data_IF_801762742207
#
_entry.id   IF_801762742207
#
_cell.length_a   1.000
_cell.length_b   1.000
_cell.length_c   1.000
_cell.angle_alpha   90.00
_cell.angle_beta   90.00
_cell.angle_gamma   90.00
#
_symmetry.space_group_name_H-M   'P 1'
#
loop_
_entity.id
_entity.type
_entity.pdbx_description
1 polymer ?
#
# COMPACT_ATOMS: atom_id res chain seq x y z
N UNK A 1 -26.68 -7.03 -16.61
CA UNK A 1 -25.25 -7.10 -16.02
C UNK A 1 -25.01 -6.16 -16.45
N UNK A 2 -24.71 -4.82 -15.67
CA UNK A 2 -24.21 -3.58 -16.09
C UNK A 2 -22.66 -4.19 -15.42
N UNK A 3 -21.87 -3.73 -16.90
CA UNK A 3 -20.40 -3.97 -17.30
C UNK A 3 -19.85 -2.89 -15.73
N UNK A 4 -18.96 -3.49 -15.56
CA UNK A 4 -17.79 -2.57 -14.37
C UNK A 4 -16.88 -2.21 -15.66
N UNK A 5 -17.37 -0.38 -15.47
CA UNK A 5 -16.98 0.16 -16.68
C UNK A 5 -14.95 -0.09 -16.68
N UNK A 6 -14.70 -0.44 -17.53
CA UNK A 6 -13.23 -1.12 -18.14
C UNK A 6 -12.27 -0.35 -17.38
N UNK A 7 -12.40 0.96 -17.37
CA UNK A 7 -11.72 1.98 -17.36
C UNK A 7 -10.33 1.98 -18.05
N UNK A 8 -10.59 1.75 -19.41
CA UNK A 8 -9.96 1.95 -20.52
C UNK A 8 -8.79 3.12 -20.91
N UNK A 9 -9.50 4.07 -20.58
CA UNK A 9 -9.27 5.71 -20.78
C UNK A 9 -8.12 5.76 -19.67
N UNK A 10 -8.33 5.37 -18.59
CA UNK A 10 -7.63 5.72 -17.40
C UNK A 10 -6.41 4.41 -17.23
N UNK A 11 -6.85 3.40 -17.85
CA UNK A 11 -5.03 2.48 -18.26
C UNK A 11 -4.53 2.69 -19.12
N UNK A 12 -4.91 3.22 -20.25
CA UNK A 12 -4.72 3.57 -21.52
C UNK A 12 -3.24 5.15 -21.00
N UNK A 13 -4.09 6.07 -20.16
CA UNK A 13 -3.62 7.03 -19.70
C UNK A 13 -2.22 6.72 -18.88
N UNK A 14 -2.26 5.87 -17.77
CA UNK A 14 -1.44 5.71 -16.97
C UNK A 14 -0.20 4.55 -17.62
N UNK A 15 -0.43 3.88 -18.48
CA UNK A 15 0.53 3.35 -19.40
C UNK A 15 1.33 4.25 -19.86
N UNK A 16 0.62 5.59 -20.75
CA UNK A 16 1.23 6.67 -21.41
C UNK A 16 2.40 7.08 -20.82
N UNK A 17 2.02 7.35 -19.32
CA UNK A 17 2.69 7.66 -18.38
C UNK A 17 3.87 6.99 -17.70
N UNK A 18 3.47 5.92 -17.51
CA UNK A 18 5.09 4.95 -17.07
C UNK A 18 5.87 4.49 -18.12
N UNK A 19 5.46 4.86 -19.63
CA UNK A 19 6.27 4.92 -20.85
C UNK A 19 7.60 5.95 -20.33
N UNK A 20 7.39 6.79 -19.73
CA UNK A 20 8.16 7.88 -19.45
C UNK A 20 9.16 7.71 -18.67
N UNK A 21 9.12 6.92 -17.75
CA UNK A 21 10.11 5.93 -16.34
C UNK A 21 10.08 4.40 -16.99
N UNK A 22 11.22 4.14 -17.86
CA UNK A 22 11.87 2.77 -18.21
C UNK A 22 12.53 2.01 -16.99
N UNK A 23 13.20 0.97 -17.48
CA UNK A 23 13.41 0.00 -16.35
C UNK A 23 14.63 0.45 -16.02
N UNK A 24 15.51 1.36 -17.07
CA UNK A 24 16.98 1.90 -16.47
C UNK A 24 16.64 3.21 -15.24
N UNK A 25 15.30 3.78 -15.25
CA UNK A 25 14.90 4.50 -14.30
C UNK A 25 15.03 4.28 -12.87
N UNK A 26 14.09 2.94 -13.03
CA UNK A 26 14.10 1.62 -11.48
C UNK A 26 15.25 1.55 -10.58
N UNK A 27 15.82 1.07 -11.90
CA UNK A 27 17.52 0.28 -11.62
C UNK A 27 18.35 1.42 -11.22
N UNK A 28 18.15 2.33 -11.93
CA UNK A 28 19.23 3.87 -10.83
C UNK A 28 18.34 4.01 -9.63
N UNK A 29 17.44 4.14 -9.30
CA UNK A 29 16.97 4.43 -8.33
C UNK A 29 17.01 3.33 -7.07
N UNK A 30 17.22 1.86 -7.54
CA UNK A 30 17.06 1.14 -6.56
C UNK A 30 18.59 0.84 -6.28
N UNK A 31 19.43 1.37 -7.05
CA UNK A 31 20.95 1.44 -6.42
C UNK A 31 21.55 2.70 -5.92
N UNK A 32 20.35 3.38 -6.09
CA UNK A 32 20.95 4.82 -5.38
C UNK A 32 19.80 4.50 -3.49
N UNK A 33 18.97 3.65 -3.78
CA UNK A 33 18.07 3.30 -2.66
C UNK A 33 17.37 4.90 -2.67
N UNK A 34 17.36 5.78 -3.56
CA UNK A 34 16.33 6.87 -3.61
C UNK A 34 14.65 6.32 -3.90
N UNK A 35 14.45 7.67 -3.63
CA UNK A 35 12.85 8.04 -3.84
C UNK A 35 12.12 8.29 -5.43
N UNK A 36 11.34 7.62 -5.70
CA UNK A 36 11.13 8.41 -7.10
C UNK A 36 10.73 9.14 -7.59
N UNK A 37 11.07 10.63 -6.98
CA UNK A 37 10.56 12.14 -7.15
C UNK A 37 10.02 12.69 -8.17
N UNK A 38 10.72 12.13 -9.71
CA UNK A 38 9.97 12.67 -10.80
C UNK A 38 9.06 11.67 -11.28
N UNK A 39 8.92 10.45 -11.02
CA UNK A 39 7.20 9.85 -11.44
C UNK A 39 6.48 10.29 -10.15
N UNK A 40 6.73 10.79 -9.04
CA UNK A 40 5.67 11.20 -7.99
C UNK A 40 5.18 11.97 -8.41
N UNK A 41 5.95 13.17 -8.88
CA UNK A 41 5.51 14.24 -9.56
C UNK A 41 4.44 14.32 -11.27
N UNK A 42 5.40 13.44 -11.57
CA UNK A 42 3.99 13.11 -12.80
C UNK A 42 2.68 12.32 -12.51
N UNK A 43 2.89 11.43 -11.48
CA UNK A 43 1.73 10.88 -11.14
C UNK A 43 0.65 12.23 -10.31
N UNK A 44 1.18 12.72 -9.73
CA UNK A 44 0.70 14.09 -8.77
C UNK A 44 -0.18 15.42 -10.10
N UNK A 45 0.46 15.47 -11.14
CA UNK A 45 0.21 16.22 -12.27
C UNK A 45 -1.08 16.06 -13.20
N UNK A 46 -0.57 14.56 -13.04
CA UNK A 46 -1.95 13.50 -13.98
C UNK A 46 -2.85 13.48 -12.71
N UNK A 47 -3.39 13.73 -11.77
CA UNK A 47 -4.17 14.03 -10.89
C UNK A 47 -4.69 11.99 -10.81
N UNK A 48 -3.58 11.73 -10.72
CA UNK A 48 -3.72 9.94 -10.08
C UNK A 48 -3.43 9.52 -8.96
N UNK A 49 -2.77 10.62 -7.88
CA UNK A 49 -2.67 11.10 -6.41
C UNK A 49 -3.85 11.44 -5.74
N UNK A 50 -4.55 11.61 -6.41
CA UNK A 50 -6.04 12.50 -6.00
C UNK A 50 -7.22 11.89 -6.65
N UNK A 51 -7.10 10.55 -6.53
CA UNK A 51 -8.47 10.20 -8.05
C UNK A 51 -9.32 10.19 -6.62
N UNK A 52 -9.16 9.31 -5.86
CA UNK A 52 -10.22 9.42 -4.87
C UNK A 52 -10.49 10.61 -3.55
N UNK A 53 -9.65 11.80 -3.86
CA UNK A 53 -10.14 12.77 -3.41
C UNK A 53 -11.28 13.40 -4.03
N UNK A 54 -12.00 14.09 -3.46
CA UNK A 54 -13.82 14.43 -4.03
C UNK A 54 -13.55 15.65 -4.59
N UNK A 55 -14.09 16.17 -5.80
CA UNK A 55 -13.80 17.53 -6.36
C UNK A 55 -13.91 18.66 -5.74
N UNK A 56 -14.63 18.50 -4.82
CA UNK A 56 -15.04 19.47 -4.13
C UNK A 56 -13.29 20.16 -2.75
N UNK A 57 -12.73 19.55 -2.63
CA UNK A 57 -11.32 19.60 -2.64
C UNK A 57 -10.71 19.46 -3.61
N UNK A 58 -10.39 19.46 -4.88
CA UNK A 58 -9.64 19.58 -6.05
C UNK A 58 -9.53 18.24 -6.50
N UNK A 59 -9.80 17.22 -6.22
CA UNK A 59 -9.53 15.74 -6.21
C UNK A 59 -10.23 15.52 -7.29
N UNK A 60 -9.90 14.09 -7.95
CA UNK A 60 -10.66 13.88 -9.32
C UNK A 60 -12.20 13.07 -8.91
N UNK A 61 -12.35 12.66 -7.57
CA UNK A 61 -13.64 12.06 -7.34
C UNK A 61 -14.03 10.59 -7.93
N UNK A 62 -13.04 9.53 -8.27
CA UNK A 62 -13.28 8.36 -8.73
C UNK A 62 -13.71 7.37 -8.11
N UNK A 63 -14.21 6.59 -8.35
CA UNK A 63 -14.51 5.36 -7.80
C UNK A 63 -12.91 4.47 -6.88
N UNK A 64 -13.23 3.40 -6.49
CA UNK A 64 -12.21 2.36 -5.56
C UNK A 64 -11.81 1.46 -7.09
N UNK A 65 -13.06 0.93 -7.62
CA UNK A 65 -12.52 0.74 -9.00
C UNK A 65 -11.15 1.26 -9.72
N UNK A 66 -11.49 2.06 -10.11
CA UNK A 66 -10.65 3.33 -10.54
C UNK A 66 -9.19 3.87 -10.30
N UNK A 67 -9.20 3.39 -8.87
CA UNK A 67 -7.78 3.79 -8.18
C UNK A 67 -7.53 2.39 -8.33
N UNK A 68 -7.71 1.22 -8.58
CA UNK A 68 -7.37 -0.40 -8.68
C UNK A 68 -6.62 -0.59 -9.89
N UNK A 69 -7.38 0.18 -10.96
CA UNK A 69 -6.43 -0.02 -12.02
C UNK A 69 -5.62 0.77 -12.21
N UNK A 70 -5.51 2.02 -11.50
CA UNK A 70 -4.14 2.91 -11.96
C UNK A 70 -3.00 1.96 -11.05
N UNK A 71 -3.55 1.44 -10.21
CA UNK A 71 -2.46 0.52 -9.18
C UNK A 71 -2.01 -0.42 -10.20
N UNK A 72 -2.95 -1.38 -10.50
CA UNK A 72 -2.86 -2.39 -11.16
C UNK A 72 -1.58 -2.33 -13.04
N UNK A 73 -2.49 -1.23 -13.04
CA UNK A 73 -1.33 -1.05 -14.54
C UNK A 73 -0.14 -0.63 -14.45
N UNK A 74 0.76 0.54 -13.06
CA UNK A 74 1.42 1.29 -13.00
C UNK A 74 2.55 -0.15 -12.83
N UNK A 75 2.20 -1.42 -11.83
CA UNK A 75 2.86 -2.39 -11.41
C UNK A 75 3.03 -3.18 -12.86
N UNK A 76 1.61 -3.33 -13.57
CA UNK A 76 1.73 -3.56 -15.34
C UNK A 76 2.88 -3.55 -15.91
N UNK A 77 3.34 -2.30 -16.34
CA UNK A 77 3.95 -1.48 -16.62
C UNK A 77 5.65 -1.58 -15.96
N UNK A 78 5.77 -2.36 -15.23
CA UNK A 78 6.96 -2.84 -14.54
C UNK A 78 7.33 -1.27 -13.68
N UNK A 79 6.90 -0.51 -13.23
CA UNK A 79 6.98 0.59 -12.22
C UNK A 79 6.89 0.04 -11.09
N UNK A 80 6.61 1.20 -9.63
CA UNK A 80 6.69 0.94 -8.38
C UNK A 80 5.44 2.06 -7.87
N UNK A 81 4.41 1.52 -7.35
CA UNK A 81 2.83 2.02 -7.51
C UNK A 81 2.72 2.53 -5.41
N UNK A 82 4.07 2.40 -5.46
CA UNK A 82 3.91 2.70 -3.36
C UNK A 82 3.82 3.29 -3.00
N UNK A 83 4.22 4.63 -3.67
CA UNK A 83 3.88 6.29 -2.95
C UNK A 83 2.84 6.38 -3.04
N UNK A 84 2.02 6.04 -4.79
CA UNK A 84 0.62 6.32 -4.75
C UNK A 84 -0.39 5.40 -3.96
N UNK A 85 -0.42 4.58 -3.42
CA UNK A 85 -1.17 3.49 -2.81
C UNK A 85 -0.88 4.24 -1.50
N UNK A 86 -0.15 4.63 -0.92
CA UNK A 86 0.26 5.15 0.17
C UNK A 86 -0.90 6.03 0.62
N UNK A 87 -0.19 6.95 -0.54
CA UNK A 87 -1.42 8.46 -0.42
C UNK A 87 -2.79 8.28 -0.41
N UNK A 88 -3.32 7.49 -1.28
CA UNK A 88 -4.51 6.46 -1.58
C UNK A 88 -5.35 6.29 -0.46
N UNK A 89 -4.90 5.42 0.41
CA UNK A 89 -5.02 4.57 1.63
C UNK A 89 -4.92 5.68 2.49
N UNK A 90 -3.71 5.93 3.32
CA UNK A 90 -4.47 7.18 4.36
C UNK A 90 -4.77 8.27 4.50
N UNK A 91 -4.50 9.06 3.26
CA UNK A 91 -5.81 9.86 3.19
C UNK A 91 -7.08 9.92 3.49
N UNK A 92 -7.58 8.82 2.93
CA UNK A 92 -8.73 7.86 3.04
C UNK A 92 -9.60 7.77 4.68
N UNK A 93 -8.55 7.63 5.70
CA UNK A 93 -8.94 7.87 6.33
C UNK A 93 -9.36 9.29 7.07
N UNK A 94 -8.32 10.77 6.61
CA UNK A 94 -8.86 11.82 6.46
C UNK A 94 -10.09 12.37 5.94
N UNK A 95 -10.17 11.28 4.97
CA UNK A 95 -11.79 11.47 3.94
C UNK A 95 -12.86 11.39 4.91
N UNK A 96 -12.87 10.16 5.54
CA UNK A 96 -13.79 9.88 5.60
C UNK A 96 -14.23 10.18 7.66
N UNK A 97 -13.09 10.19 8.20
CA UNK A 97 -13.60 10.91 9.66
C UNK A 97 -12.79 11.98 10.02
N UNK A 98 -11.99 12.52 9.47
CA UNK A 98 -12.14 14.07 9.28
C UNK A 98 -12.93 14.72 9.52
N UNK A 99 -12.95 16.19 10.62
CA UNK A 99 -13.91 17.18 10.29
C UNK A 99 -13.96 17.91 9.26
N UNK A 100 -14.93 18.82 9.21
CA UNK A 100 -14.64 19.73 7.72
C UNK A 100 -13.88 20.84 7.54
N UNK A 101 -12.97 21.42 8.61
CA UNK A 101 -12.23 21.95 8.83
C UNK A 101 -10.90 21.27 8.47
N UNK A 102 -10.81 19.93 8.79
CA UNK A 102 -9.49 19.41 8.54
C UNK A 102 -9.12 18.77 6.59
N UNK A 103 -10.54 18.45 6.41
CA UNK A 103 -11.02 18.17 5.09
C UNK A 103 -10.54 19.40 4.35
N UNK A 104 -10.82 20.54 4.95
CA UNK A 104 -10.49 21.71 3.73
C UNK A 104 -9.02 22.30 3.66
N UNK A 105 -8.88 22.03 5.13
CA UNK A 105 -6.99 22.42 5.41
C UNK A 105 -6.28 21.61 4.23
N UNK A 106 -6.40 20.61 4.11
CA UNK A 106 -5.56 19.34 4.32
C UNK A 106 -6.03 18.57 2.42
N UNK A 107 -7.31 18.56 2.05
CA UNK A 107 -7.05 18.10 1.04
C UNK A 107 -7.06 18.32 -0.13
N UNK A 108 -7.17 19.12 -0.43
CA UNK A 108 -6.85 20.31 -1.88
C UNK A 108 -5.47 20.47 -1.93
N UNK A 109 -4.45 20.64 -0.93
CA UNK A 109 -3.18 20.89 -0.81
C UNK A 109 -2.78 19.21 -1.27
N UNK A 110 -3.05 18.13 -0.39
CA UNK A 110 -2.53 16.99 -0.92
C UNK A 110 -3.30 16.73 -2.76
N UNK A 111 -3.87 17.26 -2.64
CA UNK A 111 -5.04 16.74 -4.17
C UNK A 111 -3.78 17.66 -5.47
N UNK A 112 -3.83 19.21 -4.89
CA UNK A 112 -2.02 19.55 -6.09
C UNK A 112 -1.12 19.52 -5.75
N UNK A 113 -0.43 18.70 -4.37
CA UNK A 113 0.49 17.92 -4.65
C UNK A 113 1.78 19.10 -3.45
N UNK A 114 0.82 20.13 -3.06
CA UNK A 114 1.48 20.98 -1.77
C UNK A 114 1.55 20.45 -0.68
N UNK A 115 1.08 19.28 -0.02
CA UNK A 115 1.48 18.43 1.13
C UNK A 115 1.76 17.09 0.52
N UNK A 116 2.31 16.54 0.88
CA UNK A 116 2.45 14.82 1.18
C UNK A 116 1.87 14.19 2.36
N UNK A 117 0.91 13.43 2.14
CA UNK A 117 0.42 12.38 3.06
C UNK A 117 0.78 10.83 2.61
N UNK A 118 1.36 10.48 2.62
CA UNK A 118 2.22 9.17 2.72
C UNK A 118 2.85 8.10 3.26
N UNK A 119 2.71 9.13 4.60
CA UNK A 119 3.80 8.36 6.01
C UNK A 119 2.36 7.61 7.14
N UNK A 120 2.14 6.82 7.34
CA UNK A 120 1.42 5.65 8.25
C UNK A 120 2.06 5.57 9.37
N UNK A 121 2.08 6.12 10.73
CA UNK A 121 2.70 5.99 11.67
C UNK A 121 1.49 5.05 12.93
N UNK A 122 2.33 3.71 12.51
CA UNK A 122 1.59 2.73 13.16
C UNK A 122 2.01 1.68 13.84
N UNK A 123 2.94 1.01 13.72
CA UNK A 123 3.65 -0.21 13.46
C UNK A 123 4.68 0.57 14.59
N UNK A 124 4.96 -0.73 15.93
CA UNK A 124 5.72 -0.42 16.88
C UNK A 124 7.04 -1.70 16.78
N UNK A 125 7.96 -1.30 17.23
CA UNK A 125 9.23 -2.17 17.44
C UNK A 125 8.88 -3.90 18.16
N UNK A 126 7.80 -3.49 19.31
CA UNK A 126 7.32 -4.29 20.29
C UNK A 126 5.52 -4.59 19.90
N UNK A 127 5.15 -4.14 19.03
CA UNK A 127 3.76 -4.39 18.09
C UNK A 127 3.34 -3.95 16.86
N UNK A 128 3.53 -4.80 16.18
CA UNK A 128 2.95 -5.32 14.34
C UNK A 128 1.96 -5.82 14.36
N UNK A 129 1.68 -7.05 14.53
CA UNK A 129 0.10 -7.80 14.17
C UNK A 129 -0.41 -7.80 15.71
N UNK A 130 -0.35 -7.58 16.51
CA UNK A 130 -1.22 -7.03 17.64
C UNK A 130 -1.00 -4.95 17.82
N UNK A 131 -1.46 -5.09 16.75
CA UNK A 131 -1.30 -3.47 16.67
C UNK A 131 -2.30 -2.91 18.05
N UNK A 132 -2.68 -3.59 19.01
CA UNK A 132 -3.54 -2.82 20.63
C UNK A 132 -2.33 -2.69 21.09
N UNK A 133 -1.05 -3.17 21.35
CA UNK A 133 -0.45 -3.18 22.23
C UNK A 133 0.59 -2.05 21.81
N UNK A 134 0.49 -1.29 20.94
CA UNK A 134 1.02 -0.27 20.94
C UNK A 134 1.24 0.68 22.49
N UNK A 135 2.78 1.64 22.28
CA UNK A 135 3.15 2.06 23.17
C UNK A 135 3.31 3.91 23.19
N UNK A 136 3.51 4.08 21.90
CA UNK A 136 3.53 5.34 21.84
C UNK A 136 2.38 6.38 22.45
N UNK A 137 2.44 7.10 23.24
CA UNK A 137 1.18 7.86 23.96
C UNK A 137 1.23 9.50 23.39
N UNK A 138 0.19 9.56 23.36
CA UNK A 138 -0.29 11.10 23.38
C UNK A 138 -0.99 11.78 24.63
N UNK A 139 -0.42 12.61 25.05
CA UNK A 139 -1.16 12.81 26.41
C UNK A 139 -1.43 14.56 26.10
N UNK A 140 -2.83 14.59 26.29
CA UNK A 140 -3.48 16.00 26.74
C UNK A 140 -2.54 16.94 27.26
N UNK A 141 -2.31 18.27 26.50
CA UNK A 141 -2.19 19.44 27.54
C UNK A 141 -2.82 20.74 27.08
N UNK A 142 -4.13 21.08 27.83
CA UNK A 142 -4.93 22.08 26.99
C UNK A 142 -4.89 22.12 25.74
N UNK A 143 -4.61 23.06 24.87
CA UNK A 143 -4.43 22.91 22.96
C UNK A 143 -4.06 22.44 22.64
N UNK A 144 -3.08 21.23 22.75
CA UNK A 144 -2.15 20.21 22.36
C UNK A 144 -2.07 18.74 23.23
N UNK A 145 -1.16 18.23 22.36
CA UNK A 145 -1.29 16.78 22.80
C UNK A 145 0.43 16.88 22.85
N UNK A 146 0.93 15.99 23.71
CA UNK A 146 2.49 15.84 23.84
C UNK A 146 2.57 14.44 23.26
N UNK A 147 3.21 13.98 22.28
CA UNK A 147 3.30 13.16 21.52
C UNK A 147 4.98 12.47 22.28
N UNK A 148 5.12 11.26 22.82
CA UNK A 148 6.51 10.52 22.84
C UNK A 148 5.99 9.05 22.39
N UNK A 149 7.04 8.16 22.36
CA UNK A 149 7.59 6.76 21.28
C UNK A 149 7.98 6.39 20.46
N UNK A 150 7.39 5.23 19.95
CA UNK A 150 8.67 5.38 18.21
C UNK A 150 7.63 4.40 17.38
N UNK A 151 8.02 4.77 16.30
CA UNK A 151 7.23 4.25 15.29
C UNK A 151 8.76 3.45 14.30
N UNK A 152 7.89 2.62 13.97
CA UNK A 152 8.89 1.32 12.98
C UNK A 152 8.12 1.35 12.03
N UNK A 153 8.98 0.43 10.09
CA UNK A 153 8.51 0.59 9.12
C UNK A 153 8.04 1.53 8.26
N UNK A 154 7.50 2.47 8.96
CA UNK A 154 6.70 3.97 8.31
C UNK A 154 7.86 4.38 7.28
N UNK A 155 7.26 3.75 6.08
CA UNK A 155 7.58 3.64 4.63
C UNK A 155 7.21 5.85 4.23
N UNK A 156 8.14 6.13 3.67
CA UNK A 156 7.79 7.54 2.91
C UNK A 156 7.85 8.75 3.91
N UNK A 157 8.44 8.68 4.98
CA UNK A 157 8.31 9.40 6.56
C UNK A 157 8.99 10.78 5.96
N UNK A 158 10.33 10.53 5.57
CA UNK A 158 11.15 11.50 5.05
C UNK A 158 11.11 12.40 3.78
N UNK A 159 9.92 11.60 3.35
CA UNK A 159 9.21 12.42 1.82
C UNK A 159 7.71 12.90 2.09
N UNK A 160 7.75 12.85 3.06
CA UNK A 160 6.02 13.46 3.37
C UNK A 160 5.86 14.77 4.44
N UNK A 161 5.31 15.58 4.28
CA UNK A 161 4.66 16.82 4.80
C UNK A 161 3.62 16.33 6.20
N UNK A 162 3.07 15.59 6.32
CA UNK A 162 1.83 15.17 6.91
C UNK A 162 2.34 13.83 7.35
N UNK A 163 1.73 13.04 8.67
CA UNK A 163 1.47 11.55 8.85
C UNK A 163 0.69 11.46 9.49
N UNK A 164 -0.31 10.44 9.04
CA UNK A 164 -1.46 9.81 9.95
C UNK A 164 -0.76 8.94 11.26
N UNK A 165 -0.86 9.25 12.64
CA UNK A 165 -0.49 8.94 13.59
C UNK A 165 -1.07 8.19 14.50
N UNK A 166 -0.92 7.04 14.87
CA UNK A 166 -1.84 6.47 15.75
C UNK A 166 -1.11 6.43 17.05
N UNK A 167 -1.95 6.51 18.25
CA UNK A 167 -1.36 6.68 19.58
C UNK A 167 -2.29 6.65 20.63
N UNK A 168 -1.66 6.75 22.01
CA UNK A 168 -2.52 6.11 22.54
C UNK A 168 -2.79 6.97 23.84
N UNK A 169 -4.14 8.09 24.17
CA UNK A 169 -4.28 8.76 24.82
C UNK A 169 -4.81 8.36 25.94
N UNK A 170 -5.41 7.01 26.33
CA UNK A 170 -5.64 6.39 27.25
C UNK A 170 -4.88 5.22 27.60
N UNK A 171 -4.16 5.12 28.96
CA UNK A 171 -3.58 4.12 29.78
C UNK A 171 -4.22 2.77 29.50
N UNK A 172 -3.47 1.78 28.92
CA UNK A 172 -4.18 0.36 28.27
C UNK A 172 -5.17 -0.47 29.53
N UNK A 173 -4.93 0.23 31.25
CA UNK A 173 -5.49 -0.60 32.40
C UNK A 173 -6.59 0.71 32.41
N UNK A 174 -6.83 1.78 32.20
CA UNK A 174 -7.72 2.61 32.03
C UNK A 174 -9.10 1.93 31.06
N UNK A 175 -8.96 1.03 29.90
CA UNK A 175 -9.55 0.81 28.83
C UNK A 175 -10.37 -0.61 29.44
N UNK A 176 -11.82 -0.95 29.05
CA UNK A 176 -12.16 -1.80 28.72
C UNK A 176 -12.27 -2.88 27.99
N UNK A 177 -11.64 -2.34 26.79
CA UNK A 177 -11.81 -2.85 25.57
C UNK A 177 -10.15 -2.79 25.04
N UNK A 178 -9.67 -3.81 23.94
CA UNK A 178 -7.99 -3.31 23.88
C UNK A 178 -8.15 -2.22 22.64
N UNK A 179 -9.35 -1.94 21.98
CA UNK A 179 -9.01 -1.33 20.56
C UNK A 179 -9.68 0.52 21.06
N UNK A 180 -9.77 0.38 22.65
CA UNK A 180 -10.30 1.79 23.37
C UNK A 180 -9.10 2.35 23.60
N UNK A 181 -8.99 3.90 23.82
CA UNK A 181 -8.24 4.74 24.10
C UNK A 181 -7.03 4.37 23.26
N UNK A 182 -6.84 4.23 21.61
CA UNK A 182 -6.16 4.86 21.21
C UNK A 182 -6.71 5.95 19.84
N UNK A 183 -5.77 7.28 19.68
CA UNK A 183 -6.39 8.06 18.58
C UNK A 183 -5.88 8.15 17.71
N UNK A 184 -5.99 8.84 16.30
CA UNK A 184 -5.44 9.09 15.25
C UNK A 184 -5.35 10.18 15.14
N UNK A 185 -4.02 10.97 14.31
CA UNK A 185 -3.55 12.13 14.31
C UNK A 185 -3.31 12.91 13.23
N UNK A 186 -3.28 13.75 12.63
CA UNK A 186 -2.58 14.19 11.09
C UNK A 186 -1.30 15.57 12.20
N UNK A 187 -0.11 14.61 12.16
CA UNK A 187 0.82 15.23 12.04
C UNK A 187 1.54 15.95 11.10
N UNK A 188 1.87 17.31 11.11
CA UNK A 188 2.74 18.19 10.63
C UNK A 188 4.18 17.91 10.66
N UNK A 189 4.70 16.86 9.93
CA UNK A 189 6.20 16.69 10.21
C UNK A 189 7.04 17.74 10.10
N UNK A 190 6.52 18.80 9.07
CA UNK A 190 7.56 20.45 9.01
C UNK A 190 7.93 20.52 10.38
N UNK A 191 6.59 21.25 11.33
CA UNK A 191 7.01 21.25 12.81
C UNK A 191 7.52 20.52 13.16
N UNK A 192 6.75 19.35 13.33
CA UNK A 192 7.55 18.63 14.02
C UNK A 192 9.03 18.28 14.15
N UNK A 193 9.59 18.06 12.88
CA UNK A 193 11.02 17.95 12.40
C UNK A 193 11.94 18.82 13.09
N UNK A 194 11.57 20.43 13.53
CA UNK A 194 12.46 21.16 14.54
C UNK A 194 12.24 21.04 15.87
N UNK A 195 11.26 20.51 16.22
CA UNK A 195 11.54 19.96 17.84
C UNK A 195 10.56 18.74 17.87
N UNK A 196 11.45 17.56 18.29
CA UNK A 196 10.93 16.82 19.12
C UNK A 196 11.37 15.42 18.05
N UNK A 197 10.87 15.62 16.63
CA UNK A 197 10.74 14.57 15.43
C UNK A 197 12.12 14.01 15.48
N UNK A 198 12.22 12.44 15.49
CA UNK A 198 13.59 12.38 14.63
C UNK A 198 13.16 11.42 13.59
N UNK A 199 13.66 11.52 12.25
CA UNK A 199 13.68 10.09 11.72
C UNK A 199 14.85 9.41 11.08
N UNK A 200 14.61 8.60 11.15
CA UNK A 200 16.20 7.45 10.74
C UNK A 200 15.63 6.40 9.48
N UNK A 201 16.22 5.93 8.70
CA UNK A 201 16.34 5.01 7.48
C UNK A 201 16.61 3.55 8.15
N UNK A 202 15.70 2.88 7.57
CA UNK A 202 16.25 1.58 7.31
C UNK A 202 16.55 0.56 6.42
N UNK A 203 17.82 0.05 6.33
CA UNK A 203 18.11 -0.35 4.75
C UNK A 203 17.39 -1.77 5.02
N UNK A 204 16.73 -1.51 4.02
CA UNK A 204 15.80 -3.16 3.62
C UNK A 204 16.22 -3.40 2.01
N UNK A 205 15.73 -4.72 1.32
CA UNK A 205 16.24 -4.88 0.11
C UNK A 205 15.29 -4.60 -0.93
N UNK A 206 14.41 -3.84 -0.82
CA UNK A 206 13.30 -3.24 -1.38
C UNK A 206 12.57 -2.23 -0.10
N UNK A 207 11.85 -1.15 -1.33
CA UNK A 207 10.98 -0.04 -0.22
C UNK A 207 11.72 1.06 0.68
N UNK A 208 12.64 1.32 -0.07
CA UNK A 208 14.23 2.03 0.02
C UNK A 208 14.01 3.13 1.36
N UNK A 209 12.56 4.13 1.26
CA UNK A 209 12.09 4.88 1.82
C UNK A 209 11.45 4.11 3.17
N UNK A 210 11.66 3.25 3.80
CA UNK A 210 11.19 2.78 5.29
C UNK A 210 12.13 3.32 5.98
N UNK A 211 11.60 3.75 7.40
CA UNK A 211 11.96 4.50 8.17
C UNK A 211 11.76 4.01 9.59
N UNK A 212 12.52 4.13 10.74
CA UNK A 212 12.33 4.39 12.03
C UNK A 212 11.78 5.81 12.08
N UNK A 213 10.89 6.09 13.37
CA UNK A 213 10.67 7.58 13.81
C UNK A 213 10.36 7.76 15.13
N UNK A 214 10.90 8.48 15.75
CA UNK A 214 11.22 8.56 16.97
C UNK A 214 10.30 9.89 17.90
N UNK A 215 9.91 9.77 18.48
CA UNK A 215 9.01 11.80 19.25
C UNK A 215 9.80 11.67 20.45
N UNK A 216 10.08 12.62 21.05
CA UNK A 216 9.96 13.34 21.93
C UNK A 216 9.89 14.50 22.22
N UNK A 217 8.22 14.24 23.02
CA UNK A 217 7.91 15.18 23.45
C UNK A 217 6.97 16.41 22.12
N UNK A 218 6.71 15.66 21.49
CA UNK A 218 6.38 16.48 19.96
C UNK A 218 5.01 17.08 20.24
N UNK A 219 4.68 18.33 19.97
CA UNK A 219 3.47 19.21 19.94
C UNK A 219 2.96 18.86 18.87
N UNK A 220 1.39 18.07 19.02
CA UNK A 220 0.59 17.83 17.92
C UNK A 220 -0.70 18.84 18.53
N UNK A 221 -1.39 20.09 18.00
CA UNK A 221 -2.63 20.26 18.23
C UNK A 221 -3.40 19.76 18.21
N UNK A 222 -4.67 20.34 19.08
CA UNK A 222 -5.76 19.23 19.76
C UNK A 222 -6.58 19.53 18.45
N UNK A 223 -6.43 20.46 17.42
CA UNK A 223 -7.29 20.25 16.08
C UNK A 223 -7.04 19.02 15.73
N UNK A 224 -5.93 18.89 15.44
CA UNK A 224 -5.16 18.12 14.35
C UNK A 224 -5.70 16.52 14.79
N UNK A 225 -6.75 16.17 15.94
CA UNK A 225 -7.23 15.06 16.16
C UNK A 225 -8.46 14.45 15.21
N UNK A 226 -8.37 13.18 14.48
CA UNK A 226 -9.38 13.05 13.48
C UNK A 226 -10.74 12.09 14.70
N UNK A 227 -11.48 12.60 14.02
CA UNK A 227 -12.76 11.92 14.95
C UNK A 227 -12.42 12.33 16.31
N UNK A 228 -13.24 11.02 17.16
CA UNK A 228 -13.04 11.09 18.65
C UNK A 228 -11.96 10.62 19.32
N UNK A 229 -11.54 11.13 20.56
CA UNK A 229 -10.36 10.09 20.97
C UNK A 229 -10.67 9.48 21.59
N UNK A 230 -9.55 8.41 22.16
CA UNK A 230 -10.00 7.05 21.62
C UNK A 230 -10.60 5.74 21.04
N UNK A 231 -11.38 6.50 20.44
CA UNK A 231 -12.11 5.67 18.54
C UNK A 231 -10.82 5.57 17.91
N UNK A 232 -9.70 5.74 17.53
CA UNK A 232 -8.66 5.90 16.51
C UNK A 232 -8.34 4.53 15.75
N UNK A 233 -8.70 3.46 16.79
CA UNK A 233 -8.28 2.64 15.96
C UNK A 233 -9.64 1.51 15.54
N UNK A 234 -10.72 2.16 15.25
CA UNK A 234 -12.26 1.97 14.54
C UNK A 234 -11.82 2.73 13.10
N UNK A 235 -11.04 4.06 13.45
CA UNK A 235 -11.13 4.85 12.67
C UNK A 235 -9.72 3.67 11.02
N UNK A 236 -8.97 3.66 11.54
CA UNK A 236 -8.32 2.65 10.54
C UNK A 236 -8.37 1.60 10.36
N UNK A 237 -9.23 0.77 10.86
CA UNK A 237 -9.57 -0.37 10.79
C UNK A 237 -10.92 -0.13 9.49
N UNK A 238 -11.56 0.95 9.39
CA UNK A 238 -12.04 1.45 7.98
C UNK A 238 -11.45 1.40 6.67
N UNK A 239 -10.35 2.19 6.97
CA UNK A 239 -9.86 2.57 5.93
C UNK A 239 -8.92 0.77 5.03
N UNK A 240 -9.05 -0.01 5.93
CA UNK A 240 -7.91 -1.41 5.95
C UNK A 240 -8.49 -2.24 4.37
N UNK A 241 -10.15 -2.05 4.48
CA UNK A 241 -10.93 -2.90 3.08
C UNK A 241 -10.34 -2.46 1.82
N UNK A 242 -10.31 -0.85 1.60
CA UNK A 242 -9.82 -0.76 0.71
C UNK A 242 -8.44 -0.79 0.36
N UNK A 243 -7.18 -0.76 1.64
CA UNK A 243 -6.03 -1.01 1.42
C UNK A 243 -5.62 -1.89 0.65
N UNK A 244 -6.47 -3.10 1.56
CA UNK A 244 -6.29 -4.49 0.75
C UNK A 244 -6.38 -4.75 -0.80
N UNK A 245 -7.38 -4.17 -1.20
CA UNK A 245 -8.57 -4.10 -2.59
C UNK A 245 -7.27 -3.48 -3.59
N UNK A 246 -6.36 -2.46 -2.87
CA UNK A 246 -5.45 -1.97 -3.40
C UNK A 246 -4.55 -2.20 -3.93
N UNK A 247 -3.58 -2.67 -2.54
CA UNK A 247 -2.68 -3.83 -2.49
C UNK A 247 -2.95 -5.09 -3.51
N UNK A 248 -4.11 -5.60 -3.39
CA UNK A 248 -4.73 -6.82 -4.27
C UNK A 248 -4.01 -6.54 -5.55
N UNK A 249 -4.97 -5.11 -6.22
CA UNK A 249 -4.51 -5.22 -7.67
C UNK A 249 -3.57 -4.34 -8.19
N UNK A 250 -2.03 -3.93 -6.87
CA UNK A 250 -0.86 -4.18 -7.41
C UNK A 250 0.01 -5.42 -7.85
N UNK A 251 -0.57 -6.47 -6.94
CA UNK A 251 0.06 -7.67 -6.75
C UNK A 251 -0.80 -8.42 -8.47
N UNK A 252 -1.87 -7.95 -8.79
CA UNK A 252 -2.36 -8.36 -10.05
C UNK A 252 -1.45 -7.90 -11.25
N UNK A 253 -1.30 -6.71 -11.13
CA UNK A 253 -0.45 -5.95 -12.10
C UNK A 253 0.83 -6.60 -11.77
N UNK A 254 1.51 -6.65 -11.13
CA UNK A 254 2.79 -7.40 -10.71
C UNK A 254 2.88 -8.85 -11.62
N UNK A 255 2.15 -9.48 -10.80
CA UNK A 255 1.75 -10.96 -11.77
C UNK A 255 1.75 -10.67 -13.51
N UNK A 256 0.91 -10.06 -13.93
CA UNK A 256 1.03 -10.00 -15.38
C UNK A 256 2.04 -9.52 -15.75
N UNK A 257 3.21 -8.50 -14.94
CA UNK A 257 4.34 -8.22 -15.87
C UNK A 257 5.64 -9.77 -15.81
N UNK A 258 4.85 -10.13 -14.66
CA UNK A 258 6.02 -11.39 -14.29
C UNK A 258 5.42 -12.58 -15.72
N UNK A 259 4.22 -13.05 -16.12
CA UNK A 259 4.00 -13.53 -16.57
C UNK A 259 4.23 -13.32 -18.05
N UNK A 260 3.87 -11.92 -18.62
CA UNK A 260 4.25 -11.38 -20.04
C UNK A 260 6.05 -11.46 -20.15
N UNK A 261 6.87 -10.98 -18.93
CA UNK A 261 8.50 -11.54 -19.25
C UNK A 261 8.09 -12.80 -19.06
N UNK A 262 8.15 -13.44 -18.27
CA UNK A 262 8.74 -15.36 -18.84
C UNK A 262 8.56 -15.84 -20.13
N UNK A 263 6.79 -15.46 -20.05
CA UNK A 263 6.10 -15.98 -21.54
C UNK A 263 7.25 -15.61 -23.06
N UNK A 264 7.40 -13.90 -23.38
CA UNK A 264 8.29 -13.24 -23.70
C UNK A 264 9.65 -14.11 -23.80
N UNK A 265 10.48 -13.92 -22.86
CA UNK A 265 11.85 -14.98 -22.71
C UNK A 265 11.64 -16.50 -23.44
N UNK A 266 10.70 -17.11 -22.94
CA UNK A 266 10.47 -18.64 -22.65
C UNK A 266 10.66 -18.53 -24.95
N UNK A 267 9.70 -17.69 -25.36
CA UNK A 267 9.51 -17.72 -26.80
C UNK A 267 11.00 -17.43 -27.70
N UNK A 268 11.66 -16.51 -27.00
CA UNK A 268 13.04 -16.15 -27.66
C UNK A 268 14.20 -16.63 -27.24
N UNK A 269 14.13 -17.56 -26.08
CA UNK A 269 15.46 -18.17 -25.77
C UNK A 269 15.53 -19.56 -26.29
N UNK A 270 16.71 -19.61 -26.86
CA UNK A 270 16.84 -21.02 -27.55
C UNK A 270 17.75 -21.80 -26.92
N UNK A 271 17.54 -23.11 -26.46
CA UNK A 271 18.24 -23.83 -25.91
C UNK A 271 18.28 -25.65 -26.79
N UNK A 272 19.20 -26.12 -27.08
CA UNK A 272 19.27 -27.61 -27.88
C UNK A 272 18.46 -27.26 -28.77
N UNK A 273 18.81 -26.10 -29.61
CA UNK A 273 18.23 -25.35 -31.19
C UNK A 273 16.51 -25.53 -31.47
N UNK A 274 15.80 -24.87 -29.74
CA UNK A 274 14.58 -24.59 -30.15
C UNK A 274 14.08 -24.06 -28.68
N UNK A 275 13.15 -22.95 -28.86
CA UNK A 275 12.70 -22.08 -27.61
C UNK A 275 12.65 -22.99 -26.56
N UNK A 276 12.82 -22.76 -25.62
CA UNK A 276 12.68 -23.15 -24.05
C UNK A 276 11.34 -23.39 -24.05
N UNK A 277 10.60 -22.54 -24.45
CA UNK A 277 9.34 -22.63 -24.51
C UNK A 277 8.27 -23.67 -24.39
N UNK A 278 8.76 -24.57 -25.33
CA UNK A 278 8.76 -25.89 -25.90
C UNK A 278 9.00 -26.96 -24.83
N UNK A 279 8.92 -26.44 -23.49
CA UNK A 279 9.22 -27.77 -22.97
C UNK A 279 7.98 -27.38 -21.69
N UNK A 280 7.86 -28.50 -21.11
CA UNK A 280 6.44 -28.42 -20.25
C UNK A 280 6.89 -28.02 -19.03
N UNK A 281 8.11 -28.31 -18.28
CA UNK A 281 8.55 -27.56 -17.10
C UNK A 281 9.05 -26.26 -17.48
N UNK A 282 8.89 -25.36 -18.40
CA UNK A 282 8.54 -23.74 -18.52
C UNK A 282 7.00 -23.44 -19.13
N UNK A 283 6.60 -24.35 -19.74
CA UNK A 283 5.03 -23.90 -20.02
C UNK A 283 4.49 -23.91 -18.38
N UNK A 284 4.46 -25.37 -17.51
CA UNK A 284 3.59 -25.50 -16.70
C UNK A 284 3.65 -24.53 -15.59
N UNK A 285 4.47 -24.10 -15.06
CA UNK A 285 4.92 -23.21 -14.40
C UNK A 285 3.90 -21.79 -14.63
N UNK A 286 4.75 -21.23 -15.58
CA UNK A 286 3.91 -20.34 -16.17
C UNK A 286 2.09 -20.06 -16.69
N UNK A 287 1.86 -21.63 -16.95
CA UNK A 287 0.38 -21.28 -17.32
C UNK A 287 -0.49 -21.42 -15.74
N UNK A 288 0.42 -22.32 -15.24
CA UNK A 288 -0.30 -22.15 -13.69
C UNK A 288 -0.44 -20.75 -12.93
N UNK A 289 0.32 -20.28 -13.15
CA UNK A 289 0.64 -18.55 -12.55
C UNK A 289 -0.10 -17.75 -12.91
N UNK A 290 -0.40 -17.91 -14.41
CA UNK A 290 -1.55 -17.55 -14.78
C UNK A 290 -3.08 -17.18 -14.71
N UNK A 291 -3.42 -19.25 -14.18
CA UNK A 291 -4.97 -19.63 -13.85
C UNK A 291 -4.73 -18.95 -12.55
N UNK A 292 -3.52 -18.97 -11.52
CA UNK A 292 -3.76 -18.29 -10.15
C UNK A 292 -4.01 -16.82 -10.04
N UNK A 293 -3.24 -16.36 -10.85
CA UNK A 293 -3.17 -14.78 -11.17
C UNK A 293 -4.95 -14.64 -11.36
N UNK A 294 -5.81 -15.02 -12.96
CA UNK A 294 -7.07 -15.01 -12.87
C UNK A 294 -7.89 -14.82 -12.12
N UNK A 295 -7.55 -16.11 -11.04
CA UNK A 295 -8.76 -16.40 -9.95
C UNK A 295 -8.61 -15.07 -9.09
N UNK A 296 -7.36 -14.39 -8.70
CA UNK A 296 -7.22 -13.65 -7.48
C UNK A 296 -7.66 -12.32 -8.51
N UNK A 297 -7.45 -12.30 -9.76
CA UNK A 297 -8.16 -10.74 -10.13
C UNK A 297 -9.79 -10.65 -10.33
N UNK A 298 -10.19 -12.04 -10.00
CA UNK A 298 -11.88 -12.16 -10.25
C UNK A 298 -12.35 -11.82 -8.59
N UNK A 299 -11.54 -12.28 -7.41
CA UNK A 299 -11.66 -11.99 -6.37
C UNK A 299 -11.31 -10.88 -6.02
N UNK A 300 -10.03 -9.89 -6.71
CA UNK A 300 -10.07 -8.46 -6.43
C UNK A 300 -11.79 -7.29 -6.77
N UNK A 301 -11.85 -8.19 -7.95
CA UNK A 301 -13.21 -7.68 -8.83
C UNK A 301 -14.43 -7.47 -7.61
N UNK A 302 -14.93 -9.05 -6.71
CA UNK A 302 -15.52 -9.07 -6.70
C UNK A 302 -15.80 -7.84 -4.76
N UNK A 303 -14.46 -7.88 -4.44
CA UNK A 303 -14.08 -7.12 -3.25
C UNK A 303 -14.67 -5.47 -3.67
N UNK A 304 -13.73 -5.05 -4.77
CA UNK A 304 -14.25 -3.84 -5.24
C UNK A 304 -15.68 -3.55 -5.54
N UNK A 305 -16.91 -4.36 -6.41
CA UNK A 305 -17.82 -4.50 -6.40
C UNK A 305 -18.88 -4.56 -5.04
N UNK A 306 -18.51 -5.11 -3.37
CA UNK A 306 -19.05 -4.93 -2.61
C UNK A 306 -19.07 -3.65 -1.95
N UNK A 307 -17.30 -3.28 -1.72
CA UNK A 307 -17.48 -1.94 -1.20
C UNK A 307 -17.98 -0.83 -1.89
N UNK A 308 -18.29 -0.61 -3.51
CA UNK A 308 -18.45 0.34 -4.06
C UNK A 308 -19.93 -0.24 -3.87
N UNK A 309 -20.92 -0.84 -3.86
CA UNK A 309 -22.04 -1.33 -3.01
C UNK A 309 -22.53 -1.07 -1.83
N UNK A 310 -21.73 -0.53 -1.12
CA UNK A 310 -21.57 -0.19 0.30
C UNK A 310 -22.11 -1.53 1.59
N UNK A 311 -21.68 -2.31 0.90
CA UNK A 311 -21.39 -3.95 1.34
C UNK A 311 -20.55 -3.70 2.18
N UNK A 312 -20.22 -5.02 3.27
CA UNK A 312 -18.69 -5.40 3.85
C UNK A 312 -18.09 -6.05 3.31
N UNK A 313 -16.87 -5.81 2.47
CA UNK A 313 -16.12 -6.75 1.41
C UNK A 313 -14.81 -7.20 2.52
N UNK A 314 -15.12 -7.44 3.69
CA UNK A 314 -13.87 -7.78 4.58
C UNK A 314 -13.49 -9.02 4.46
N UNK A 315 -14.43 -10.06 4.12
CA UNK A 315 -13.80 -11.33 3.54
C UNK A 315 -13.43 -11.63 2.38
N UNK A 316 -13.84 -10.94 1.36
CA UNK A 316 -13.63 -10.66 -0.07
C UNK A 316 -12.12 -9.81 -0.08
N UNK A 317 -11.89 -8.72 0.74
CA UNK A 317 -10.68 -8.03 0.58
C UNK A 317 -9.51 -8.63 1.27
N UNK A 318 -9.44 -9.79 2.21
CA UNK A 318 -8.96 -10.54 2.72
C UNK A 318 -8.42 -11.34 1.93
N UNK A 319 -9.28 -12.56 1.30
CA UNK A 319 -9.29 -13.17 0.14
C UNK A 319 -8.32 -12.70 -1.16
N UNK A 320 -8.72 -11.72 -1.74
CA UNK A 320 -8.15 -11.02 -3.06
C UNK A 320 -6.84 -10.05 -2.69
N UNK A 321 -6.55 -9.52 -1.11
CA UNK A 321 -5.21 -9.71 -0.44
C UNK A 321 -4.62 -10.83 -0.39
N UNK A 322 -4.59 -11.95 -0.18
CA UNK A 322 -3.76 -13.18 0.29
C UNK A 322 -3.84 -13.37 -1.35
N UNK A 323 -4.39 -14.26 -1.95
CA UNK A 323 -4.78 -15.15 -3.13
C UNK A 323 -3.76 -13.92 -4.16
N UNK A 324 -4.18 -12.89 -4.24
CA UNK A 324 -3.31 -11.77 -5.38
C UNK A 324 -1.43 -11.52 -5.11
N UNK A 325 -1.52 -11.49 -3.79
CA UNK A 325 0.05 -11.30 -3.06
C UNK A 325 0.48 -12.92 -3.40
N UNK A 326 -0.07 -13.88 -3.41
CA UNK A 326 0.66 -15.67 -3.87
C UNK A 326 0.73 -15.73 -4.67
N UNK A 327 0.05 -15.32 -6.21
CA UNK A 327 -0.39 -15.74 -6.94
C UNK A 327 0.62 -14.93 -7.56
N UNK A 328 1.45 -13.40 -7.47
CA UNK A 328 2.00 -12.77 -7.73
C UNK A 328 3.67 -13.03 -7.45
N UNK A 329 3.83 -13.33 -6.05
CA UNK A 329 4.92 -14.42 -5.45
C UNK A 329 5.60 -15.59 -6.53
N UNK A 330 3.85 -16.47 -6.70
CA UNK A 330 4.66 -17.52 -7.85
C UNK A 330 4.66 -17.15 -8.86
N UNK A 331 4.37 -16.25 -9.48
CA UNK A 331 4.73 -15.68 -10.73
C UNK A 331 6.12 -15.21 -11.07
N UNK A 332 6.12 -14.41 -9.92
CA UNK A 332 7.84 -13.86 -10.01
C UNK A 332 9.23 -14.96 -9.99
N UNK A 333 8.27 -16.21 -8.84
CA UNK A 333 9.35 -17.51 -8.90
C UNK A 333 9.51 -17.97 -10.22
N UNK A 334 8.52 -18.18 -10.77
CA UNK A 334 8.23 -18.58 -12.34
C UNK A 334 9.21 -17.90 -13.42
N UNK A 335 9.06 -16.51 -13.22
CA UNK A 335 9.57 -15.83 -14.01
C UNK A 335 11.26 -15.68 -13.82
N UNK A 336 11.78 -15.73 -12.71
CA UNK A 336 13.18 -16.02 -12.47
C UNK A 336 13.76 -17.13 -13.09
N UNK A 337 13.23 -18.47 -12.58
CA UNK A 337 13.32 -19.61 -12.86
C UNK A 337 13.16 -19.86 -14.45
N UNK A 338 12.55 -19.20 -15.13
CA UNK A 338 12.29 -19.00 -16.58
C UNK A 338 13.84 -18.71 -17.54
N UNK A 339 14.22 -17.18 -16.47
CA UNK A 339 15.24 -16.55 -16.82
C UNK A 339 16.75 -17.27 -16.82
N UNK A 340 16.61 -18.12 -15.67
CA UNK A 340 17.88 -18.95 -14.89
C UNK A 340 18.80 -17.98 -14.62
N UNK A 341 20.23 -17.77 -14.96
CA UNK A 341 21.20 -17.05 -14.29
C UNK A 341 20.64 -15.82 -14.90
N UNK A 342 20.30 -15.06 -16.16
CA UNK A 342 19.46 -13.61 -16.15
C UNK A 342 18.42 -13.39 -15.67
N UNK A 343 17.86 -13.90 -14.89
CA UNK A 343 16.87 -13.86 -13.57
C UNK A 343 17.77 -13.03 -12.68
N UNK A 344 18.54 -13.05 -12.51
CA UNK A 344 19.12 -12.33 -11.24
C UNK A 344 20.06 -11.33 -11.61
N UNK A 345 20.27 -10.69 -13.41
CA UNK A 345 20.69 -9.68 -13.43
C UNK A 345 19.86 -8.54 -13.46
N UNK A 346 20.26 -7.44 -13.54
CA UNK A 346 19.87 -6.00 -13.18
C UNK A 346 18.97 -5.57 -14.40
N UNK A 347 19.73 -5.92 -15.67
CA UNK A 347 19.15 -5.40 -16.94
C UNK A 347 17.83 -5.90 -17.33
N UNK A 348 17.63 -7.09 -16.26
CA UNK A 348 16.42 -7.63 -17.10
C UNK A 348 15.13 -7.82 -15.99
N UNK A 349 15.42 -6.54 -15.05
CA UNK A 349 14.23 -6.10 -13.97
C UNK A 349 13.71 -7.38 -13.22
N UNK A 350 14.11 -8.35 -13.53
CA UNK A 350 13.26 -9.24 -13.06
C UNK A 350 13.75 -9.91 -11.34
N UNK A 351 14.72 -9.44 -11.04
CA UNK A 351 15.48 -9.26 -9.70
C UNK A 351 14.63 -8.63 -9.04
N UNK A 352 14.74 -6.99 -9.56
CA UNK A 352 14.35 -5.83 -8.51
C UNK A 352 12.91 -5.72 -8.68
N UNK A 353 11.97 -6.77 -9.52
CA UNK A 353 10.40 -6.85 -9.41
C UNK A 353 10.24 -7.95 -8.16
N UNK A 354 11.00 -8.85 -8.38
CA UNK A 354 11.03 -10.28 -7.93
C UNK A 354 11.07 -10.07 -5.84
N UNK A 355 12.12 -8.87 -5.37
CA UNK A 355 11.88 -8.67 -4.32
C UNK A 355 10.90 -7.57 -3.73
N UNK A 356 10.53 -6.56 -4.89
CA UNK A 356 9.05 -5.43 -4.99
C UNK A 356 7.88 -6.90 -4.30
N UNK A 357 7.86 -7.30 -5.16
CA UNK A 357 6.35 -8.49 -4.99
C UNK A 357 6.62 -9.18 -3.90
N UNK A 358 7.83 -9.30 -3.32
CA UNK A 358 7.53 -10.48 -2.05
C UNK A 358 7.28 -9.33 -0.67
N UNK A 359 7.30 -7.97 -0.49
CA UNK A 359 6.37 -7.19 0.54
C UNK A 359 5.34 -7.90 0.75
N UNK A 360 4.37 -7.76 -0.64
CA UNK A 360 2.86 -8.23 -0.49
C UNK A 360 2.54 -9.66 0.61
N UNK A 361 3.52 -10.54 0.72
CA UNK A 361 2.99 -11.86 1.76
C UNK A 361 3.05 -11.21 2.94
N UNK A 362 3.75 -10.17 3.29
CA UNK A 362 4.10 -10.11 4.50
C UNK A 362 3.22 -8.33 5.05
N UNK A 363 3.15 -7.94 3.90
CA UNK A 363 2.38 -6.12 4.61
C UNK A 363 1.19 -5.89 3.39
N UNK A 364 0.11 -5.16 3.74
CA UNK A 364 0.72 -4.72 5.00
C UNK A 364 0.12 -5.24 6.72
N UNK A 365 -0.93 -6.53 5.95
CA UNK A 365 -1.13 -8.06 7.20
C UNK A 365 -0.79 -8.62 6.25
N UNK A 366 -0.01 -9.80 7.20
CA UNK A 366 0.37 -11.05 7.11
C UNK A 366 -0.90 -12.39 6.27
N UNK A 367 -0.24 -12.59 5.27
CA UNK A 367 -1.58 -13.99 5.73
C UNK A 367 -1.70 -14.84 6.70
N UNK A 368 -0.75 -15.10 7.52
CA UNK A 368 -1.53 -15.71 8.88
C UNK A 368 -2.74 -15.12 9.86
N UNK A 369 -2.27 -13.47 9.57
CA UNK A 369 -3.75 -13.10 10.22
C UNK A 369 -4.50 -12.85 9.39
N UNK A 370 -4.68 -13.09 7.95
CA UNK A 370 -6.08 -12.98 6.96
C UNK A 370 -6.42 -14.22 7.32
N UNK A 371 -5.26 -15.30 7.45
CA UNK A 371 -6.31 -16.84 7.77
C UNK A 371 -7.09 -17.09 8.80
N UNK A 372 -6.44 -16.20 10.12
CA UNK A 372 -7.17 -16.22 11.48
C UNK A 372 -8.34 -15.57 11.19
N UNK A 373 -8.41 -14.49 10.19
CA UNK A 373 -9.77 -13.35 10.29
C UNK A 373 -10.79 -14.78 9.51
N UNK A 374 -10.25 -15.62 8.70
CA UNK A 374 -11.31 -16.04 7.66
C UNK A 374 -11.94 -17.24 8.74
N UNK A 375 -11.16 -18.19 9.50
CA UNK A 375 -11.55 -19.33 10.33
C UNK A 375 -12.62 -18.54 11.47
N UNK A 376 -11.74 -17.57 11.91
CA UNK A 376 -12.77 -17.01 13.06
C UNK A 376 -14.22 -16.32 12.47
N UNK A 377 -13.93 -15.48 12.00
CA UNK A 377 -15.09 -14.76 11.21
C UNK A 377 -15.89 -15.36 9.95
N UNK A 378 -15.33 -16.07 9.29
CA UNK A 378 -15.83 -16.57 8.16
C UNK A 378 -16.72 -17.96 8.33
N UNK A 379 -15.79 -18.87 8.73
CA UNK A 379 -15.81 -20.08 9.22
C UNK A 379 -16.45 -20.59 10.62
N UNK A 380 -16.60 -19.47 11.80
CA UNK A 380 -17.04 -19.54 12.62
C UNK A 380 -16.40 -20.51 13.71
N UNK A 381 -14.82 -20.78 13.37
CA UNK A 381 -13.91 -21.56 14.24
C UNK A 381 -13.86 -20.98 15.21
N UNK A 382 -13.59 -21.62 16.53
CA UNK A 382 -12.63 -20.94 17.93
C UNK A 382 -11.44 -20.24 17.77
N UNK A 383 -11.52 -18.79 18.24
CA UNK A 383 -10.40 -18.15 18.44
C UNK A 383 -9.11 -18.73 18.79
N UNK A 384 -8.07 -18.31 18.19
CA UNK A 384 -6.87 -19.29 18.14
C UNK A 384 -5.75 -19.16 19.41
N UNK A 385 -5.87 -17.33 19.50
CA UNK A 385 -5.29 -16.77 20.45
C UNK A 385 -6.17 -15.59 21.24
#
# INVERSE_FOLDING_TARGET
MQHASDHSEIRDAVARLCADFPGEYWRKLDREMAYPTEFVTALTESGFLSALIPEDYGGAGLTLSAAAVIMEEIQRQGCNGAACHAQMYVMGTVLRHGSEDQKQRYLSKIASGELRLQAFGVTEPTSGTDTTALRTTARREGDHYIVNGQKIWTSRAAQSDLMLLLARTTPRDQVQKRTDGLSVFILDMREALKDGLTIRPIRTMMNHATTEVFFDNVKVPAENLVGEEGKGFRYILSGMNAERILIAAECVGDAKWFIDKASAYARERHVFGRPIGQNQGIQFPIAKAYANMRAAELMVREAIRLYEAGANPGAEANMAKMLAADASFEAANACVQTHGGFGFAEEYDVERKFRETRLYQVAPISTNLILSYLAEHVLGMPRSY
#
